data_IF_877511823747
#
_entry.id   IF_877511823747
#
_cell.length_a   1.000
_cell.length_b   1.000
_cell.length_c   1.000
_cell.angle_alpha   90.00
_cell.angle_beta   90.00
_cell.angle_gamma   90.00
#
_symmetry.space_group_name_H-M   'P 1'
#
loop_
_entity.id
_entity.type
_entity.pdbx_description
1 polymer ?
#
# COMPACT_ATOMS: atom_id res chain seq x y z
N UNK A 1 -19.37 50.74 1.10
CA UNK A 1 -20.05 49.99 -0.31
C UNK A 1 -19.32 50.10 -0.97
N UNK A 2 -18.27 49.52 -2.12
CA UNK A 2 -18.81 47.54 -2.08
C UNK A 2 -17.36 47.12 -1.48
N UNK A 3 -16.61 45.95 -0.90
CA UNK A 3 -16.51 45.31 -0.70
C UNK A 3 -15.60 44.21 -1.90
N UNK A 4 -14.72 44.36 -2.38
CA UNK A 4 -14.32 42.75 -3.38
C UNK A 4 -12.99 42.50 -3.32
N UNK A 5 -12.51 41.38 -3.35
CA UNK A 5 -11.82 40.02 -3.09
C UNK A 5 -10.67 40.31 -3.37
N UNK A 6 -9.98 40.25 -1.71
CA UNK A 6 -8.42 39.78 -2.56
C UNK A 6 -8.39 38.41 -3.17
N UNK A 7 -7.70 38.59 -4.26
CA UNK A 7 -7.09 37.11 -5.19
C UNK A 7 -6.03 36.92 -4.31
N UNK A 8 -5.54 35.64 -3.50
CA UNK A 8 -4.60 35.32 -3.27
C UNK A 8 -4.25 34.05 -4.71
N UNK A 9 -3.32 34.96 -5.34
CA UNK A 9 -2.53 34.23 -6.37
C UNK A 9 -1.53 34.97 -6.83
N UNK A 10 -1.08 35.09 -6.24
CA UNK A 10 0.58 35.92 -5.95
C UNK A 10 1.71 34.70 -5.92
N UNK A 11 1.66 33.95 -7.69
CA UNK A 11 2.54 32.78 -7.04
C UNK A 11 2.58 31.83 -8.74
N UNK A 12 1.43 32.10 -9.26
CA UNK A 12 0.81 31.40 -10.55
C UNK A 12 1.42 32.68 -11.73
N UNK A 13 2.57 31.66 -12.18
CA UNK A 13 2.64 32.24 -14.11
C UNK A 13 1.63 32.42 -15.01
N UNK A 14 0.46 33.45 -15.45
CA UNK A 14 0.02 33.16 -15.82
C UNK A 14 0.46 32.20 -17.13
N UNK A 15 -0.25 30.87 -17.48
CA UNK A 15 -0.15 29.97 -18.50
C UNK A 15 -1.64 30.54 -19.39
N UNK A 16 -1.46 30.06 -20.78
CA UNK A 16 -2.58 30.50 -21.90
C UNK A 16 -2.91 29.05 -22.02
N UNK A 17 -2.02 27.56 -21.27
CA UNK A 17 -2.72 26.47 -21.19
C UNK A 17 -3.89 26.33 -19.89
N UNK A 18 -5.03 25.59 -20.36
CA UNK A 18 -5.86 24.80 -19.13
C UNK A 18 -5.00 24.22 -18.66
N UNK A 19 -5.00 24.61 -16.88
CA UNK A 19 -4.68 23.75 -16.04
C UNK A 19 -4.87 22.34 -15.92
N UNK A 20 -3.80 21.24 -16.36
CA UNK A 20 -3.78 20.19 -16.19
C UNK A 20 -4.11 19.55 -14.44
N UNK A 21 -5.64 18.70 -14.82
CA UNK A 21 -5.31 17.80 -13.46
C UNK A 21 -4.39 16.97 -13.09
N UNK A 22 -3.87 17.14 -11.88
CA UNK A 22 -2.51 16.16 -11.48
C UNK A 22 -3.12 14.79 -11.57
N UNK A 23 -4.41 14.17 -12.00
CA UNK A 23 -4.49 12.60 -12.15
C UNK A 23 -4.09 12.47 -13.48
N UNK A 24 -3.89 13.35 -14.07
CA UNK A 24 -3.10 12.97 -15.68
C UNK A 24 -1.59 13.44 -15.90
N UNK A 25 -1.26 13.88 -15.08
CA UNK A 25 0.18 14.57 -14.73
C UNK A 25 1.04 12.92 -13.84
N UNK A 26 -0.01 12.89 -12.89
CA UNK A 26 0.52 11.34 -12.43
C UNK A 26 0.41 9.71 -13.02
N UNK A 27 -0.34 9.92 -14.04
CA UNK A 27 -0.83 8.74 -15.15
C UNK A 27 0.37 8.87 -16.25
N UNK A 28 0.81 9.84 -16.83
CA UNK A 28 1.32 10.10 -17.63
C UNK A 28 2.65 9.38 -17.94
N UNK A 29 3.62 9.41 -16.85
CA UNK A 29 4.91 8.43 -17.22
C UNK A 29 4.70 6.69 -17.01
N UNK A 30 3.39 6.51 -16.35
CA UNK A 30 3.00 5.19 -16.61
C UNK A 30 2.93 4.77 -18.74
N UNK A 31 2.58 5.55 -19.36
CA UNK A 31 2.44 5.53 -20.73
C UNK A 31 3.72 5.73 -21.57
N UNK A 32 4.90 5.96 -20.27
CA UNK A 32 6.32 6.00 -21.43
C UNK A 32 6.35 4.64 -22.06
N UNK A 33 7.05 4.79 -23.22
CA UNK A 33 7.19 3.13 -23.51
C UNK A 33 8.58 2.19 -22.61
N UNK A 34 9.25 3.47 -21.77
CA UNK A 34 10.56 2.52 -20.53
C UNK A 34 9.28 1.72 -19.11
N UNK A 35 8.58 2.46 -19.25
CA UNK A 35 7.54 2.18 -18.17
C UNK A 35 6.87 0.84 -18.77
N UNK A 36 5.89 1.17 -20.01
CA UNK A 36 5.50 -0.48 -20.52
C UNK A 36 6.65 -1.51 -20.65
N UNK A 37 7.53 -1.35 -21.17
CA UNK A 37 8.50 -2.58 -21.01
C UNK A 37 9.16 -3.17 -20.10
N UNK A 38 9.14 -2.26 -18.68
CA UNK A 38 9.08 -2.51 -17.43
C UNK A 38 8.61 -3.36 -16.88
N UNK A 39 7.08 -3.20 -17.27
CA UNK A 39 5.80 -3.75 -16.46
C UNK A 39 5.78 -5.22 -17.05
N UNK A 40 6.18 -5.06 -18.56
CA UNK A 40 5.68 -6.17 -19.32
C UNK A 40 7.23 -7.29 -19.66
N UNK A 41 7.94 -7.00 -19.31
CA UNK A 41 9.63 -7.85 -18.81
C UNK A 41 9.81 -8.91 -17.59
N UNK A 42 8.70 -8.59 -16.88
CA UNK A 42 8.94 -9.67 -15.81
C UNK A 42 7.79 -10.91 -15.97
N UNK A 43 8.10 -11.97 -15.10
CA UNK A 43 6.99 -13.43 -14.44
C UNK A 43 6.07 -12.99 -13.79
N UNK A 44 5.02 -12.98 -13.85
CA UNK A 44 3.88 -12.51 -13.05
C UNK A 44 3.88 -13.75 -11.70
N UNK A 45 4.44 -14.77 -12.05
CA UNK A 45 4.68 -15.47 -10.98
C UNK A 45 6.22 -15.42 -9.95
N UNK A 46 6.57 -14.64 -10.63
CA UNK A 46 7.84 -13.87 -9.81
C UNK A 46 7.46 -12.93 -8.47
N UNK A 47 7.93 -12.80 -7.30
CA UNK A 47 7.66 -11.66 -6.87
C UNK A 47 8.12 -10.22 -7.37
N UNK A 48 8.04 -9.10 -7.06
CA UNK A 48 9.10 -8.17 -6.96
C UNK A 48 10.08 -8.08 -6.40
N UNK A 49 10.30 -8.17 -5.04
CA UNK A 49 11.69 -8.32 -4.12
C UNK A 49 11.05 -9.25 -3.12
N UNK A 50 12.09 -10.41 -2.67
CA UNK A 50 11.94 -10.92 -1.57
C UNK A 50 13.25 -10.41 -0.97
N UNK A 51 13.22 -10.16 0.57
CA UNK A 51 14.58 -10.01 1.47
C UNK A 51 14.28 -10.05 3.28
N UNK A 52 15.71 -10.24 3.95
CA UNK A 52 15.07 -10.75 5.40
C UNK A 52 16.07 -8.92 5.59
N UNK A 53 15.35 -8.84 6.90
CA UNK A 53 16.09 -7.56 7.44
C UNK A 53 15.70 -7.33 9.19
N UNK A 54 16.95 -7.34 10.13
CA UNK A 54 16.72 -7.01 10.87
C UNK A 54 15.77 -6.19 11.24
N UNK A 55 14.47 -6.25 12.64
CA UNK A 55 13.68 -5.40 12.47
C UNK A 55 13.31 -5.28 14.13
N UNK A 56 12.78 -4.61 14.84
CA UNK A 56 12.67 -4.79 16.20
C UNK A 56 10.70 -4.40 16.22
N UNK A 57 10.72 -5.52 17.55
CA UNK A 57 9.17 -5.94 18.51
C UNK A 57 8.85 -4.39 18.83
N UNK A 58 7.59 -4.38 19.36
CA UNK A 58 7.24 -3.48 19.97
C UNK A 58 7.69 -3.42 21.61
N UNK A 59 8.21 -3.80 22.24
CA UNK A 59 9.09 -4.60 23.68
C UNK A 59 10.06 -3.65 23.41
N UNK A 60 10.66 -3.99 21.72
CA UNK A 60 12.24 -3.32 21.82
C UNK A 60 12.82 -4.07 21.48
N UNK A 61 12.68 -5.41 21.54
CA UNK A 61 13.63 -6.70 21.45
C UNK A 61 13.62 -7.17 19.65
N UNK A 62 15.07 -7.40 19.47
CA UNK A 62 15.45 -7.75 18.39
C UNK A 62 14.73 -8.70 17.37
N UNK A 63 14.18 -8.74 16.19
CA UNK A 63 13.96 -9.75 15.49
C UNK A 63 14.12 -10.14 13.69
N UNK A 64 13.77 -11.44 13.51
CA UNK A 64 14.24 -10.81 11.70
C UNK A 64 12.94 -10.74 11.17
N UNK A 65 12.79 -10.05 10.49
CA UNK A 65 11.78 -9.70 9.50
C UNK A 65 12.27 -9.60 8.15
N UNK A 66 11.13 -10.98 7.53
CA UNK A 66 11.12 -11.19 5.89
C UNK A 66 9.90 -10.56 5.25
N UNK A 67 10.75 -9.32 4.39
CA UNK A 67 9.87 -8.83 3.40
C UNK A 67 9.47 -9.17 2.16
N UNK A 68 7.91 -9.46 1.72
CA UNK A 68 7.53 -10.11 0.45
C UNK A 68 7.14 -8.95 -0.25
N UNK A 69 7.96 -8.53 -1.40
CA UNK A 69 6.66 -7.32 -2.41
C UNK A 69 6.51 -7.94 -3.56
N UNK A 70 4.55 -8.14 -3.65
CA UNK A 70 4.21 -8.91 -4.70
C UNK A 70 3.90 -7.95 -5.99
N UNK A 71 3.56 -8.41 -7.01
CA UNK A 71 3.14 -8.17 -8.52
C UNK A 71 2.24 -8.21 -8.37
N UNK A 72 0.98 -6.99 -8.88
CA UNK A 72 -0.31 -7.25 -8.61
C UNK A 72 -0.69 -6.36 -9.65
N UNK A 73 -1.96 -6.46 -9.63
CA UNK A 73 -2.75 -5.62 -10.48
C UNK A 73 -2.90 -4.21 -10.20
N UNK A 74 -2.30 -3.48 -9.47
CA UNK A 74 -2.60 -2.09 -9.05
C UNK A 74 -3.72 -2.23 -8.04
N UNK A 75 -3.57 -1.13 -7.27
CA UNK A 75 -4.18 -1.23 -6.16
C UNK A 75 -5.66 0.07 -6.53
N UNK A 76 -6.62 0.02 -5.84
CA UNK A 76 -7.60 0.98 -5.72
C UNK A 76 -7.55 2.76 -6.56
N UNK A 77 -6.48 3.22 -5.96
CA UNK A 77 -6.04 4.81 -5.95
C UNK A 77 -5.71 4.75 -7.44
N UNK A 78 -4.55 3.10 -8.03
CA UNK A 78 -4.40 3.40 -9.21
C UNK A 78 -4.86 3.46 -10.47
N UNK A 79 -6.05 2.51 -9.93
CA UNK A 79 -6.87 2.34 -11.01
C UNK A 79 -7.84 3.93 -11.69
N UNK A 80 -7.63 4.74 -10.35
CA UNK A 80 -8.26 5.77 -10.54
C UNK A 80 -7.05 7.06 -10.74
N UNK A 81 -6.32 7.35 -10.42
CA UNK A 81 -4.86 8.73 -10.79
C UNK A 81 -3.56 7.97 -10.30
N UNK A 82 -3.04 7.73 -8.72
CA UNK A 82 -2.38 7.13 -8.22
C UNK A 82 -1.47 8.59 -7.54
N UNK A 83 -0.84 7.65 -6.64
CA UNK A 83 -0.06 8.50 -5.58
C UNK A 83 1.19 9.38 -6.06
N UNK A 84 1.38 10.38 -6.26
CA UNK A 84 2.62 11.55 -7.22
C UNK A 84 3.99 10.47 -6.77
N UNK A 85 4.32 10.35 -5.50
CA UNK A 85 5.75 9.23 -5.27
C UNK A 85 5.80 7.97 -5.38
N UNK A 86 4.88 7.16 -5.34
CA UNK A 86 4.24 5.66 -5.89
C UNK A 86 5.46 4.90 -6.90
N UNK A 87 6.19 4.18 -6.39
CA UNK A 87 7.03 3.51 -7.77
C UNK A 87 6.51 1.98 -8.18
N UNK A 88 5.09 1.58 -7.42
CA UNK A 88 4.59 0.57 -7.57
C UNK A 88 4.12 0.14 -8.75
N UNK A 89 3.45 1.64 -9.54
CA UNK A 89 3.14 1.38 -11.23
C UNK A 89 4.26 0.78 -12.14
N UNK A 90 5.68 0.73 -11.35
CA UNK A 90 6.51 -0.50 -12.96
C UNK A 90 5.95 -2.05 -12.50
N UNK A 91 5.37 -2.51 -11.03
CA UNK A 91 5.51 -3.50 -11.17
C UNK A 91 3.42 -4.35 -11.07
N UNK A 92 2.98 -3.48 -11.61
CA UNK A 92 1.36 -3.22 -11.78
C UNK A 92 1.25 -4.22 -13.39
N UNK A 93 0.55 -5.38 -13.56
CA UNK A 93 -0.36 -5.79 -14.84
C UNK A 93 -1.58 -6.56 -14.06
N UNK A 94 -2.20 -6.19 -15.25
CA UNK A 94 -3.76 -6.28 -15.42
C UNK A 94 -3.71 -7.97 -15.76
N UNK A 95 -3.07 -8.81 -16.14
CA UNK A 95 -3.42 -9.92 -16.44
C UNK A 95 -2.99 -10.80 -14.91
N UNK A 96 -2.79 -9.93 -14.19
CA UNK A 96 -2.07 -11.28 -12.76
C UNK A 96 -3.33 -11.53 -12.33
N UNK A 97 -2.80 -12.99 -12.07
CA UNK A 97 -4.09 -14.09 -11.32
C UNK A 97 -3.60 -14.23 -10.30
N UNK A 98 -4.80 -15.17 -9.33
CA UNK A 98 -4.72 -15.78 -8.23
C UNK A 98 -3.67 -16.85 -8.39
N UNK A 99 -3.25 -17.39 -9.57
CA UNK A 99 -2.73 -18.87 -9.04
C UNK A 99 -0.65 -18.14 -9.27
N UNK A 100 -0.84 -17.02 -10.24
CA UNK A 100 0.17 -15.76 -9.98
C UNK A 100 0.57 -15.25 -8.68
N UNK A 101 -0.23 -15.06 -7.58
CA UNK A 101 0.23 -14.80 -6.69
C UNK A 101 0.44 -15.57 -5.41
N UNK A 102 -0.27 -16.77 -5.33
CA UNK A 102 0.05 -18.13 -5.07
C UNK A 102 2.13 -18.58 -5.37
N UNK A 103 1.99 -18.50 -6.69
CA UNK A 103 3.16 -18.41 -6.99
C UNK A 103 4.38 -17.88 -6.63
N UNK A 104 4.32 -16.24 -6.25
CA UNK A 104 5.16 -15.40 -5.72
C UNK A 104 5.31 -16.07 -4.06
N UNK A 105 4.00 -16.23 -3.84
CA UNK A 105 4.15 -16.57 -1.79
C UNK A 105 4.72 -17.99 -1.93
N UNK A 106 4.33 -19.03 -2.94
CA UNK A 106 5.65 -20.23 -2.93
C UNK A 106 7.15 -19.55 -2.73
N UNK A 107 7.07 -18.80 -4.08
CA UNK A 107 8.76 -18.52 -4.62
C UNK A 107 9.13 -17.89 -3.11
N UNK A 108 9.01 -17.22 -2.73
CA UNK A 108 8.92 -16.50 -1.42
C UNK A 108 9.52 -17.17 -0.61
N UNK A 109 9.33 -18.25 -0.13
CA UNK A 109 8.97 -19.88 0.39
C UNK A 109 10.19 -19.76 0.61
N UNK A 110 10.68 -20.46 -1.03
CA UNK A 110 11.87 -20.88 -1.42
C UNK A 110 12.91 -20.41 -1.12
N UNK A 111 12.99 -19.04 -1.43
CA UNK A 111 14.18 -18.18 -1.00
C UNK A 111 14.19 -18.16 0.07
N UNK A 112 13.47 -18.44 0.84
CA UNK A 112 13.47 -17.71 2.60
C UNK A 112 13.70 -19.18 3.51
N UNK A 113 13.97 -20.43 3.06
CA UNK A 113 13.89 -21.66 3.24
C UNK A 113 13.02 -21.74 4.24
N UNK A 114 11.45 -21.39 4.01
CA UNK A 114 10.12 -21.39 4.64
C UNK A 114 9.46 -20.95 5.43
N UNK A 115 10.52 -18.98 5.75
CA UNK A 115 10.71 -18.44 6.35
C UNK A 115 11.77 -18.40 7.91
N UNK A 116 12.85 -19.67 7.54
CA UNK A 116 13.22 -19.83 9.01
C UNK A 116 14.18 -18.84 9.35
N UNK A 117 13.99 -18.72 10.87
CA UNK A 117 14.91 -17.79 11.77
C UNK A 117 14.23 -16.06 11.40
N UNK A 118 12.84 -15.93 10.68
CA UNK A 118 11.71 -14.90 10.75
C UNK A 118 10.74 -14.84 11.66
N UNK A 119 10.62 -14.08 12.37
CA UNK A 119 9.73 -13.96 13.51
C UNK A 119 8.72 -12.70 12.94
N UNK A 120 8.74 -11.90 12.14
CA UNK A 120 7.91 -10.79 11.12
C UNK A 120 7.83 -11.42 9.80
N UNK A 121 6.72 -11.16 9.28
CA UNK A 121 6.57 -11.09 7.70
C UNK A 121 5.90 -10.02 7.20
N UNK A 122 6.67 -9.20 6.12
CA UNK A 122 5.61 -8.00 6.01
C UNK A 122 5.41 -8.12 4.41
N UNK A 123 4.02 -7.83 4.06
CA UNK A 123 3.85 -7.93 2.76
C UNK A 123 3.55 -6.73 2.39
N UNK A 124 3.90 -7.05 1.21
CA UNK A 124 3.48 -5.33 0.17
C UNK A 124 2.99 -5.56 -1.16
N UNK A 125 2.03 -4.96 -1.66
CA UNK A 125 1.00 -5.20 -2.64
C UNK A 125 1.19 -3.88 -3.35
N UNK A 126 0.32 -3.22 -4.26
CA UNK A 126 0.80 -2.30 -4.88
C UNK A 126 -0.13 -1.03 -4.02
N UNK A 127 -0.39 -1.05 -2.68
CA UNK A 127 -1.01 -0.03 -2.47
C UNK A 127 -1.94 -0.97 -0.98
N UNK A 128 -2.88 -1.68 -1.08
CA UNK A 128 -3.39 -2.13 -0.26
C UNK A 128 -3.82 -3.71 -0.08
N UNK A 129 -3.60 -4.77 1.06
CA UNK A 129 -3.56 -6.13 1.25
C UNK A 129 -5.27 -6.08 0.68
N UNK A 130 -6.49 -5.44 1.70
CA UNK A 130 -7.37 -5.28 1.20
C UNK A 130 -8.58 -4.87 0.44
N UNK A 131 -7.79 -4.82 -0.79
CA UNK A 131 -8.60 -4.44 -2.24
C UNK A 131 -9.14 -5.83 -3.08
N UNK A 132 -10.34 -6.75 -3.05
CA UNK A 132 -10.33 -7.76 -3.57
C UNK A 132 -10.29 -8.09 -4.75
N UNK A 133 -10.31 -6.87 -5.56
CA UNK A 133 -9.86 -6.98 -6.98
C UNK A 133 -8.18 -6.93 -7.52
N UNK A 134 -7.28 -6.66 -6.13
CA UNK A 134 -6.09 -6.23 -6.69
C UNK A 134 -6.01 -7.98 -6.02
N UNK A 135 -6.18 -8.17 -4.63
CA UNK A 135 -5.97 -9.10 -3.74
C UNK A 135 -6.95 -9.96 -3.66
N UNK A 136 -7.48 -11.53 -4.23
CA UNK A 136 -8.44 -12.12 -4.23
C UNK A 136 -8.46 -12.32 -3.06
N UNK A 137 -10.34 -12.26 -2.31
CA UNK A 137 -10.13 -12.54 -0.87
C UNK A 137 -9.93 -14.31 -0.42
N UNK A 138 -9.82 -14.88 -1.40
CA UNK A 138 -9.30 -16.06 -0.67
C UNK A 138 -7.73 -16.26 -0.73
N UNK A 139 -7.04 -15.58 -1.52
CA UNK A 139 -5.55 -15.33 -1.55
C UNK A 139 -4.96 -14.25 0.18
N UNK A 140 -6.40 -13.53 0.29
CA UNK A 140 -5.79 -12.66 1.51
C UNK A 140 -5.58 -13.60 2.36
N UNK A 141 -6.92 -14.95 2.91
CA UNK A 141 -6.80 -15.68 3.80
C UNK A 141 -6.39 -16.78 3.78
N UNK A 142 -5.80 -17.33 2.53
CA UNK A 142 -4.58 -18.30 2.84
C UNK A 142 -3.36 -17.43 3.46
N UNK A 143 -2.40 -16.30 3.17
CA UNK A 143 -2.18 -15.49 3.84
C UNK A 143 -2.18 -15.61 5.23
N UNK A 144 -3.28 -15.18 5.56
CA UNK A 144 -3.57 -14.53 6.93
C UNK A 144 -3.93 -15.73 8.13
N UNK A 145 -3.78 -16.95 7.06
CA UNK A 145 -3.99 -17.97 8.08
C UNK A 145 -2.91 -18.79 8.25
N UNK A 146 -2.32 -19.00 6.93
CA UNK A 146 -0.64 -19.74 7.12
C UNK A 146 0.28 -18.54 8.13
N UNK A 147 0.35 -17.58 7.92
CA UNK A 147 1.25 -16.49 8.84
C UNK A 147 0.73 -16.94 10.50
N UNK A 148 -0.47 -16.63 10.55
CA UNK A 148 -0.87 -16.91 12.13
C UNK A 148 -0.67 -18.82 12.47
N UNK A 149 -1.07 -19.35 11.83
CA UNK A 149 -0.87 -21.17 12.03
C UNK A 149 0.44 -21.22 12.23
N UNK A 150 1.64 -20.32 11.89
CA UNK A 150 2.92 -20.48 11.88
C UNK A 150 3.37 -19.58 13.13
N UNK A 151 2.83 -18.97 13.68
CA UNK A 151 2.71 -18.04 14.99
C UNK A 151 3.77 -16.69 14.46
N UNK A 152 3.99 -16.77 12.98
CA UNK A 152 4.37 -15.31 12.82
C UNK A 152 3.74 -14.13 12.70
N UNK A 153 4.13 -13.23 13.05
CA UNK A 153 3.68 -11.68 13.21
C UNK A 153 3.63 -11.14 12.00
N UNK A 154 2.42 -11.14 11.31
CA UNK A 154 2.20 -10.22 9.84
C UNK A 154 2.28 -9.12 9.75
N UNK A 155 2.76 -8.01 8.98
CA UNK A 155 2.67 -7.02 8.98
C UNK A 155 2.06 -6.39 7.01
N UNK A 156 0.37 -5.82 7.47
CA UNK A 156 0.36 -5.85 5.82
C UNK A 156 -0.05 -4.42 5.21
N UNK A 157 0.26 -3.72 4.63
CA UNK A 157 -0.04 -2.59 3.97
C UNK A 157 -1.35 -2.42 4.14
N UNK A 158 -2.00 -1.24 3.86
CA UNK A 158 -3.83 -0.70 4.18
C UNK A 158 -3.64 1.05 3.46
N UNK A 159 -4.94 0.98 2.60
CA UNK A 159 -5.15 2.15 2.31
C UNK A 159 -6.27 2.79 3.81
N UNK A 160 -6.16 4.20 3.93
CA UNK A 160 -7.02 4.73 5.21
C UNK A 160 -8.87 4.11 5.23
N UNK A 161 -9.16 3.92 3.70
CA UNK A 161 -10.86 4.10 3.09
C UNK A 161 -10.72 2.95 2.92
N UNK A 162 -10.21 1.40 2.84
CA UNK A 162 -10.35 0.08 3.00
C UNK A 162 -10.35 -0.32 4.11
N UNK A 163 -10.06 0.31 5.19
CA UNK A 163 -9.90 -0.25 6.74
C UNK A 163 -10.97 -0.23 6.84
N UNK A 164 -12.59 -0.44 6.50
CA UNK A 164 -14.04 -0.64 6.99
C UNK A 164 -13.73 -2.02 8.20
N UNK A 165 -14.92 -1.31 8.95
CA UNK A 165 -15.50 -2.55 10.44
C UNK A 165 -15.51 -3.89 9.96
N UNK A 166 -16.11 -4.15 8.77
CA UNK A 166 -16.49 -5.40 8.31
C UNK A 166 -14.96 -5.95 7.80
N UNK A 167 -14.24 -5.16 6.99
CA UNK A 167 -12.84 -6.18 6.69
C UNK A 167 -11.88 -6.43 7.62
N UNK A 168 -11.98 -5.36 8.73
CA UNK A 168 -11.06 -5.60 10.01
C UNK A 168 -11.58 -6.62 10.70
N UNK A 169 -12.71 -6.91 10.61
CA UNK A 169 -13.46 -8.15 11.83
C UNK A 169 -13.13 -9.25 11.27
N UNK A 170 -13.10 -9.53 10.00
CA UNK A 170 -12.40 -10.80 8.96
C UNK A 170 -11.25 -10.90 9.40
N UNK A 171 -10.62 -9.96 9.12
CA UNK A 171 -8.72 -9.83 9.20
C UNK A 171 -8.38 -10.04 10.69
N UNK A 172 -9.42 -9.45 11.88
CA UNK A 172 -9.18 -10.06 13.15
C UNK A 172 -9.38 -11.23 13.96
N UNK A 173 -10.42 -12.09 12.92
CA UNK A 173 -10.66 -13.42 13.16
C UNK A 173 -9.77 -14.52 12.41
N UNK A 174 -9.25 -13.78 11.46
CA UNK A 174 -8.26 -14.91 10.67
C UNK A 174 -6.62 -14.71 11.44
N UNK A 175 -6.35 -13.23 11.31
CA UNK A 175 -4.84 -13.42 12.23
C UNK A 175 -5.25 -12.25 13.33
N UNK A 176 -5.33 -12.99 14.87
CA UNK A 176 -5.42 -12.08 15.79
C UNK A 176 -4.13 -11.17 15.98
N UNK A 177 -3.92 -9.74 16.11
CA UNK A 177 -3.04 -9.16 15.74
C UNK A 177 -2.00 -8.44 15.09
N UNK A 178 -2.49 -8.64 14.01
CA UNK A 178 -2.18 -8.54 13.01
C UNK A 178 -2.11 -6.54 12.29
N UNK A 179 -0.91 -6.44 12.03
CA UNK A 179 -0.07 -4.77 12.02
C UNK A 179 -0.72 -4.57 10.67
N UNK A 180 -1.36 -3.75 10.90
CA UNK A 180 -2.13 -3.04 9.32
C UNK A 180 -0.93 -1.93 9.16
N UNK A 181 -0.37 -1.44 8.39
CA UNK A 181 0.58 -0.74 7.81
C UNK A 181 -0.34 0.85 7.21
N UNK A 182 -0.18 2.00 7.20
CA UNK A 182 -1.50 3.17 6.45
C UNK A 182 -0.35 3.62 6.17
N UNK A 183 0.08 4.12 5.07
CA UNK A 183 0.21 4.94 4.54
C UNK A 183 -0.23 6.12 4.44
N UNK A 184 0.31 7.38 5.17
CA UNK A 184 -0.42 8.58 5.85
C UNK A 184 0.11 9.65 5.11
N UNK A 185 1.96 9.21 5.04
CA UNK A 185 2.95 10.47 4.42
C UNK A 185 2.89 11.34 5.22
N UNK A 186 1.63 12.30 5.35
CA UNK A 186 1.48 13.75 5.84
C UNK A 186 0.43 13.83 6.65
N UNK A 187 0.57 14.71 7.92
CA UNK A 187 -0.57 15.06 8.82
C UNK A 187 -1.21 16.39 8.24
N UNK A 188 -1.43 16.35 7.05
CA UNK A 188 -1.87 17.52 7.05
C UNK A 188 -2.82 17.65 5.70
N UNK A 189 -3.75 17.77 5.35
CA UNK A 189 -4.83 17.53 3.99
C UNK A 189 -4.53 18.34 3.15
N UNK A 190 -3.64 19.54 2.69
CA UNK A 190 -3.58 19.85 1.78
C UNK A 190 -2.23 18.97 1.32
N UNK A 191 -1.46 18.69 2.14
CA UNK A 191 0.25 17.97 1.69
C UNK A 191 -0.67 16.54 0.99
N UNK A 192 -1.70 15.95 2.05
CA UNK A 192 -2.28 14.63 1.53
C UNK A 192 -2.60 14.76 0.00
N UNK A 193 -3.50 16.16 -0.68
CA UNK A 193 -4.21 16.00 -1.62
C UNK A 193 -3.44 16.70 -2.66
N UNK A 194 -2.75 17.41 -2.47
CA UNK A 194 -1.73 18.15 -3.60
C UNK A 194 -0.49 17.57 -3.86
N UNK A 195 0.20 17.73 -2.52
CA UNK A 195 1.47 17.09 -2.76
C UNK A 195 1.74 15.48 -3.00
N UNK A 196 0.93 14.87 -2.52
CA UNK A 196 0.96 13.39 -2.07
C UNK A 196 -0.14 12.94 -3.12
N UNK A 197 -1.21 13.32 -3.70
CA UNK A 197 -2.10 12.57 -4.27
C UNK A 197 -2.79 11.84 -4.01
N UNK A 198 -3.47 11.91 -2.53
CA UNK A 198 -4.20 11.03 -1.99
C UNK A 198 -5.44 10.95 -1.87
N UNK A 199 -6.04 9.64 -1.72
CA UNK A 199 -7.64 9.48 -2.18
C UNK A 199 -8.40 9.92 -1.27
N UNK A 200 -7.56 10.00 0.41
CA UNK A 200 -8.35 10.08 1.67
C UNK A 200 -7.72 11.50 2.27
N UNK A 201 -8.39 11.60 3.43
CA UNK A 201 -8.04 13.00 4.40
C UNK A 201 -7.64 12.23 5.78
N UNK A 202 -7.01 13.30 6.25
CA UNK A 202 -6.59 13.01 7.76
C UNK A 202 -7.84 12.43 8.62
N UNK A 203 -9.14 13.17 8.66
CA UNK A 203 -10.28 12.17 9.13
C UNK A 203 -10.27 11.48 9.11
N UNK A 204 -10.20 10.12 7.75
CA UNK A 204 -10.34 9.35 7.09
C UNK A 204 -9.27 8.08 7.59
N UNK A 205 -8.30 8.65 7.71
CA UNK A 205 -7.34 7.81 8.95
C UNK A 205 -8.01 7.97 10.05
N UNK A 206 -8.03 9.24 10.57
CA UNK A 206 -8.30 8.64 12.33
C UNK A 206 -9.88 7.57 12.42
N UNK A 207 -10.32 7.67 11.52
CA UNK A 207 -11.39 6.28 11.33
C UNK A 207 -10.99 5.33 11.52
N UNK A 208 -9.77 5.09 10.06
CA UNK A 208 -9.04 3.73 10.06
C UNK A 208 -8.54 3.08 11.24
N UNK A 209 -7.96 4.20 12.04
CA UNK A 209 -7.20 4.16 13.07
C UNK A 209 -8.08 3.37 14.20
N UNK A 210 -9.36 3.99 14.53
CA UNK A 210 -10.55 3.44 15.60
C UNK A 210 -10.88 2.04 15.58
N UNK A 211 -10.97 2.49 13.80
CA UNK A 211 -11.54 0.82 13.39
C UNK A 211 -10.79 -0.31 13.97
N UNK A 212 -9.44 -0.22 13.47
CA UNK A 212 -8.44 -1.21 13.33
C UNK A 212 -8.24 -1.53 15.38
N UNK A 213 -8.22 -0.47 15.82
CA UNK A 213 -8.36 -0.57 17.58
C UNK A 213 -9.65 -1.36 18.21
N UNK A 214 -10.45 -0.96 17.45
CA UNK A 214 -12.12 -1.80 18.07
C UNK A 214 -11.61 -3.23 17.85
N UNK A 215 -10.83 -3.57 16.69
CA UNK A 215 -10.71 -4.88 16.23
C UNK A 215 -9.35 -5.54 16.74
N UNK A 216 -8.84 -4.68 17.99
CA UNK A 216 -7.62 -5.15 18.50
C UNK A 216 -6.75 -5.91 17.51
N UNK A 217 -6.62 -5.24 15.96
CA UNK A 217 -5.72 -5.49 15.33
C UNK A 217 -4.34 -4.19 15.58
N UNK A 218 -3.28 -4.24 15.19
CA UNK A 218 -2.29 -2.75 15.90
C UNK A 218 -1.90 -2.15 14.41
N UNK A 219 -1.54 -0.98 14.66
CA UNK A 219 -1.80 -0.05 13.92
C UNK A 219 -0.14 0.92 14.19
N UNK A 220 0.39 0.49 12.32
CA UNK A 220 1.57 1.38 12.02
C UNK A 220 1.32 2.13 10.89
N UNK A 221 2.35 3.38 10.84
CA UNK A 221 1.68 4.39 10.03
C UNK A 221 2.96 5.02 8.91
N UNK A 222 3.09 4.95 7.89
CA UNK A 222 4.18 5.60 7.47
C UNK A 222 3.97 6.85 7.31
N UNK A 223 4.92 8.07 7.15
CA UNK A 223 4.94 8.83 7.46
C UNK A 223 5.98 9.23 6.16
N UNK A 224 6.09 10.54 5.26
CA UNK A 224 7.06 10.89 4.67
C UNK A 224 7.76 12.20 5.22
N UNK A 225 9.00 12.08 5.74
CA UNK A 225 9.60 13.02 6.35
C UNK A 225 10.21 13.58 4.47
N UNK A 226 10.30 14.84 3.90
CA UNK A 226 10.90 15.57 3.23
C UNK A 226 11.84 16.53 4.21
N UNK A 227 13.53 16.09 3.56
CA UNK A 227 14.38 16.99 4.29
C UNK A 227 14.22 18.49 3.40
#
# INVERSE_FOLDING_TARGET
>A
MVEGSDSCSFGVIPSDNSPIKIHHLVKAPENTPGSIRKRESWDAKEPAVVYTTPERLPDGSHCQATTVIFRTRGCVWWWKSGCTFCGYFNDVRDDVTYDNLMAQWEDAKQQTNDFEGSEVIKIYTSGTFFEDRENPPEWQEAILRETHERGLRLIVEARAEMCTPEKMAWVAERHPGCVVAIGLEAYDNEVLKFHCNKGFSTKQWHRAVDTLRANKLEVKTYLLFKP
#
